data_IF_462689196138
#
_entry.id   IF_462689196138
#
_cell.length_a   1.000
_cell.length_b   1.000
_cell.length_c   1.000
_cell.angle_alpha   90.00
_cell.angle_beta   90.00
_cell.angle_gamma   90.00
#
_symmetry.space_group_name_H-M   'P 1'
#
loop_
_entity.id
_entity.type
_entity.pdbx_description
1 polymer ?
#
# COMPACT_ATOMS: atom_id res chain seq x y z
N UNK A 1 18.55 -20.93 -10.56
CA UNK A 1 17.52 -20.45 -9.91
C UNK A 1 16.30 -19.90 -11.17
N UNK A 2 17.07 -19.20 -11.82
CA UNK A 2 16.66 -18.36 -13.46
C UNK A 2 15.82 -19.64 -14.12
N UNK A 3 16.59 -20.77 -14.48
CA UNK A 3 16.40 -21.56 -15.45
C UNK A 3 15.56 -22.61 -15.33
N UNK A 4 15.61 -22.70 -13.45
CA UNK A 4 14.06 -23.73 -13.02
C UNK A 4 13.19 -23.04 -13.19
N UNK A 5 13.07 -21.37 -12.81
CA UNK A 5 11.59 -20.90 -13.19
C UNK A 5 11.72 -20.74 -14.61
N UNK A 6 12.18 -20.55 -15.61
CA UNK A 6 12.02 -21.03 -16.89
C UNK A 6 11.27 -22.69 -17.35
N UNK A 7 12.03 -23.53 -17.05
CA UNK A 7 11.48 -24.57 -17.20
C UNK A 7 10.23 -25.40 -16.50
N UNK A 8 9.91 -24.64 -15.01
CA UNK A 8 8.71 -24.50 -14.69
C UNK A 8 7.50 -23.84 -15.64
N UNK A 9 8.11 -22.43 -16.25
CA UNK A 9 7.04 -21.94 -16.49
C UNK A 9 7.08 -22.65 -17.89
N UNK A 10 7.57 -22.85 -18.65
CA UNK A 10 7.21 -23.34 -19.82
C UNK A 10 6.37 -25.09 -19.73
N UNK A 11 6.25 -25.74 -18.27
CA UNK A 11 5.70 -26.77 -18.45
C UNK A 11 4.40 -26.35 -17.71
N UNK A 12 4.32 -25.09 -17.53
CA UNK A 12 2.75 -24.49 -16.76
C UNK A 12 2.17 -24.86 -15.22
N UNK A 13 3.52 -24.89 -14.48
CA UNK A 13 3.86 -24.95 -13.04
C UNK A 13 3.94 -23.49 -12.51
N UNK A 14 2.80 -22.24 -12.83
CA UNK A 14 3.84 -20.98 -12.64
C UNK A 14 3.28 -20.74 -11.05
N UNK A 15 2.92 -21.64 -10.32
CA UNK A 15 3.72 -21.49 -8.78
C UNK A 15 4.68 -21.78 -8.37
N UNK A 16 5.24 -23.00 -8.99
CA UNK A 16 6.71 -23.34 -8.57
C UNK A 16 7.80 -22.68 -9.35
N UNK A 17 6.91 -22.00 -10.58
CA UNK A 17 7.64 -20.83 -11.65
C UNK A 17 8.32 -19.42 -10.61
N UNK A 18 7.05 -18.86 -9.84
CA UNK A 18 7.08 -17.75 -9.25
C UNK A 18 8.13 -17.95 -8.00
N UNK A 19 8.08 -19.63 -6.90
CA UNK A 19 9.06 -19.51 -6.26
C UNK A 19 10.79 -19.68 -6.71
N UNK A 20 10.69 -19.98 -7.78
CA UNK A 20 12.08 -20.31 -8.30
C UNK A 20 12.53 -18.40 -8.55
N UNK A 21 11.38 -18.07 -9.53
CA UNK A 21 12.13 -16.48 -9.90
C UNK A 21 12.23 -15.50 -8.75
N UNK A 22 11.32 -15.73 -7.66
CA UNK A 22 11.67 -15.06 -6.42
C UNK A 22 12.32 -15.82 -5.88
N UNK A 23 13.40 -16.57 -5.65
CA UNK A 23 14.53 -17.14 -5.16
C UNK A 23 15.76 -16.40 -6.25
N UNK A 24 15.26 -16.06 -7.04
CA UNK A 24 16.20 -15.95 -8.36
C UNK A 24 16.59 -14.23 -7.85
N UNK A 25 15.97 -13.72 -7.62
CA UNK A 25 15.52 -11.87 -7.56
C UNK A 25 16.25 -11.84 -6.11
N UNK A 26 16.09 -12.32 -5.02
CA UNK A 26 16.68 -12.56 -3.86
C UNK A 26 18.44 -12.52 -4.25
N UNK A 27 18.57 -13.56 -5.12
CA UNK A 27 20.06 -14.18 -5.02
C UNK A 27 20.78 -12.77 -6.44
N UNK A 28 19.88 -12.21 -7.41
CA UNK A 28 20.52 -11.18 -8.01
C UNK A 28 19.36 -10.56 -8.18
N UNK A 29 19.44 -9.00 -7.07
CA UNK A 29 18.17 -8.11 -7.03
C UNK A 29 18.84 -7.26 -8.54
N UNK A 30 19.72 -7.02 -8.91
CA UNK A 30 19.81 -5.72 -9.92
C UNK A 30 19.35 -6.31 -11.36
N UNK A 31 19.29 -7.90 -11.50
CA UNK A 31 18.76 -8.51 -12.54
C UNK A 31 16.84 -8.31 -12.69
N UNK A 32 17.19 -7.20 -13.91
CA UNK A 32 15.76 -6.71 -13.86
C UNK A 32 14.99 -7.66 -15.11
N UNK A 33 15.91 -8.91 -15.62
CA UNK A 33 15.56 -10.11 -16.46
C UNK A 33 14.27 -11.42 -15.40
N UNK A 34 14.91 -11.11 -14.24
CA UNK A 34 14.17 -12.19 -13.46
C UNK A 34 13.03 -11.32 -12.79
N UNK A 35 13.38 -10.32 -12.43
CA UNK A 35 11.55 -9.24 -11.99
C UNK A 35 10.63 -9.44 -13.61
N UNK A 36 11.13 -8.93 -14.50
CA UNK A 36 10.10 -9.50 -15.90
C UNK A 36 9.75 -10.76 -15.66
N UNK A 37 10.44 -11.45 -15.89
CA UNK A 37 9.77 -13.33 -15.90
C UNK A 37 9.26 -13.46 -14.70
N UNK A 38 9.21 -13.23 -13.46
CA UNK A 38 7.88 -13.19 -12.44
C UNK A 38 6.94 -12.95 -12.45
N UNK A 39 6.98 -11.44 -13.00
CA UNK A 39 6.12 -11.00 -13.26
C UNK A 39 5.13 -11.47 -14.38
N UNK A 40 5.44 -12.36 -15.06
CA UNK A 40 4.77 -12.90 -16.13
C UNK A 40 4.43 -14.02 -15.17
N UNK A 41 5.11 -14.55 -14.64
CA UNK A 41 4.65 -16.20 -13.84
C UNK A 41 3.28 -15.75 -12.92
N UNK A 42 3.49 -14.66 -12.19
CA UNK A 42 2.60 -13.90 -11.32
C UNK A 42 1.07 -13.79 -12.20
N UNK A 43 1.63 -13.34 -13.10
CA UNK A 43 -0.24 -13.08 -14.19
C UNK A 43 -0.39 -14.35 -14.68
N UNK A 44 0.50 -15.08 -14.89
CA UNK A 44 -0.60 -16.41 -14.94
C UNK A 44 -0.63 -17.46 -13.83
N UNK A 45 -0.33 -16.83 -12.87
CA UNK A 45 -1.41 -17.00 -11.53
C UNK A 45 -1.81 -16.58 -10.75
N UNK A 46 -2.62 -15.79 -11.85
CA UNK A 46 -3.86 -14.15 -11.40
C UNK A 46 -3.39 -13.94 -10.26
N UNK A 47 -2.01 -13.83 -9.74
CA UNK A 47 -1.25 -12.81 -8.88
C UNK A 47 -1.22 -11.21 -8.94
N UNK A 48 -2.36 -10.23 -9.53
CA UNK A 48 -2.09 -9.42 -10.14
C UNK A 48 -1.41 -7.89 -9.89
N UNK A 49 -1.54 -7.89 -8.26
CA UNK A 49 -1.02 -6.85 -7.79
C UNK A 49 0.40 -7.48 -7.33
N UNK A 50 0.94 -8.92 -7.05
CA UNK A 50 2.29 -8.59 -7.21
C UNK A 50 2.97 -8.74 -8.15
N UNK A 51 2.18 -9.29 -9.40
CA UNK A 51 2.92 -8.89 -10.87
C UNK A 51 3.50 -7.97 -11.03
N UNK A 52 2.37 -6.48 -10.95
CA UNK A 52 2.42 -5.27 -10.92
C UNK A 52 3.31 -4.49 -9.74
N UNK A 53 3.74 -5.06 -8.82
CA UNK A 53 4.94 -4.50 -8.10
C UNK A 53 6.69 -5.30 -8.79
N UNK A 54 6.56 -6.09 -9.28
CA UNK A 54 7.61 -7.03 -10.09
C UNK A 54 8.11 -6.40 -11.49
N UNK A 55 6.42 -5.90 -12.08
CA UNK A 55 6.91 -5.42 -13.45
C UNK A 55 7.42 -3.72 -13.16
N UNK A 56 6.91 -3.29 -12.54
CA UNK A 56 7.51 -1.74 -11.86
C UNK A 56 8.96 -1.42 -11.44
N UNK A 57 9.38 -2.77 -10.77
CA UNK A 57 10.76 -3.25 -10.11
C UNK A 57 11.64 -3.12 -11.28
N UNK A 58 11.00 -4.03 -12.62
CA UNK A 58 11.83 -4.45 -13.75
C UNK A 58 12.22 -2.73 -14.09
N UNK A 59 10.97 -2.10 -14.26
CA UNK A 59 11.17 -0.68 -15.01
C UNK A 59 12.47 0.45 -14.40
N UNK A 60 11.97 0.28 -13.14
CA UNK A 60 12.89 0.91 -12.14
C UNK A 60 14.50 0.70 -12.59
N UNK A 61 14.86 -0.51 -12.48
CA UNK A 61 16.13 -1.25 -13.00
C UNK A 61 16.53 -0.87 -14.51
N UNK A 62 15.69 -1.25 -15.15
CA UNK A 62 15.81 -1.12 -16.71
C UNK A 62 14.64 -0.34 -17.38
N UNK A 63 14.76 1.42 -17.48
CA UNK A 63 13.76 2.25 -18.15
C UNK A 63 14.23 2.13 -19.47
N UNK A 64 15.14 1.37 -19.99
CA UNK A 64 15.37 1.14 -21.51
C UNK A 64 14.69 -0.11 -22.23
N UNK A 65 14.10 -0.86 -20.85
CA UNK A 65 13.79 -2.80 -21.14
C UNK A 65 12.42 -2.19 -21.68
N UNK A 66 11.61 -2.27 -22.94
CA UNK A 66 10.74 -2.33 -23.11
C UNK A 66 9.88 -3.45 -22.81
N UNK A 67 10.45 -4.64 -22.28
CA UNK A 67 9.31 -6.27 -21.72
C UNK A 67 9.05 -5.86 -20.49
N UNK A 68 9.45 -4.54 -19.99
CA UNK A 68 9.50 -4.26 -18.55
C UNK A 68 7.71 -3.33 -18.71
N UNK A 69 7.51 -2.58 -19.01
CA UNK A 69 6.15 -1.89 -19.71
C UNK A 69 5.69 -2.45 -20.54
N UNK A 70 6.08 -3.72 -21.36
CA UNK A 70 5.04 -4.83 -21.75
C UNK A 70 4.22 -5.53 -20.67
N UNK A 71 5.13 -6.18 -19.71
CA UNK A 71 4.94 -6.75 -18.42
C UNK A 71 3.56 -5.98 -17.68
N UNK A 72 4.12 -5.04 -17.08
CA UNK A 72 3.12 -3.66 -16.30
C UNK A 72 1.90 -3.31 -17.46
N UNK A 73 1.64 -2.94 -18.24
CA UNK A 73 0.90 -3.06 -19.21
C UNK A 73 -0.47 -3.76 -18.88
N UNK A 74 0.27 -5.50 -19.68
CA UNK A 74 -0.59 -6.73 -19.46
C UNK A 74 -0.87 -7.04 -17.33
N UNK A 75 -0.20 -6.80 -16.77
CA UNK A 75 -0.82 -6.26 -14.99
C UNK A 75 -2.04 -5.87 -15.06
N UNK A 76 -1.93 -4.60 -15.85
CA UNK A 76 -2.92 -3.36 -15.22
C UNK A 76 -4.10 -3.59 -15.85
N UNK A 77 -4.15 -3.88 -17.22
CA UNK A 77 -4.97 -4.22 -18.00
C UNK A 77 -5.81 -5.91 -17.42
N UNK A 78 -5.31 -6.41 -16.48
CA UNK A 78 -5.59 -7.55 -15.85
C UNK A 78 -6.41 -7.19 -14.77
N UNK A 79 -5.67 -6.00 -13.92
CA UNK A 79 -6.32 -5.50 -12.96
C UNK A 79 -7.80 -4.62 -12.96
N UNK A 80 -7.64 -4.21 -14.44
CA UNK A 80 -9.49 -3.31 -14.70
C UNK A 80 -8.54 -1.60 -14.96
N UNK A 81 -7.61 -1.49 -14.79
CA UNK A 81 -6.98 -0.02 -14.68
C UNK A 81 -6.39 0.13 -16.20
N UNK A 82 -7.27 -0.09 -17.14
CA UNK A 82 -6.84 0.19 -18.67
C UNK A 82 -6.38 1.46 -18.91
N UNK A 83 -6.62 2.86 -18.43
CA UNK A 83 -5.96 3.41 -18.96
C UNK A 83 -4.67 4.27 -18.36
N UNK A 84 -4.38 3.39 -17.09
CA UNK A 84 -2.88 3.55 -17.28
C UNK A 84 -2.38 2.41 -17.86
N UNK A 85 -2.96 1.63 -18.06
CA UNK A 85 -2.05 0.38 -18.72
C UNK A 85 -1.38 0.57 -20.08
N UNK A 86 -2.63 1.73 -20.62
CA UNK A 86 -2.26 2.29 -22.23
C UNK A 86 -1.50 3.53 -21.84
N UNK A 87 -0.97 4.22 -20.88
CA UNK A 87 -0.12 5.24 -20.81
C UNK A 87 1.52 4.60 -20.60
N UNK A 88 1.09 3.49 -19.96
CA UNK A 88 2.39 2.27 -19.47
C UNK A 88 3.03 1.89 -20.64
N UNK A 89 1.93 1.16 -21.24
CA UNK A 89 2.51 0.41 -23.26
C UNK A 89 2.65 1.53 -24.43
N UNK A 90 2.41 3.22 -23.71
CA UNK A 90 2.88 4.52 -25.14
C UNK A 90 3.90 4.34 -24.93
N UNK A 91 4.97 4.29 -23.25
CA UNK A 91 6.06 4.80 -23.07
C UNK A 91 6.53 3.64 -23.51
N UNK A 92 6.53 2.36 -23.34
CA UNK A 92 6.82 1.03 -23.62
C UNK A 92 7.18 0.74 -25.41
N UNK A 93 6.25 1.84 -26.08
CA UNK A 93 6.59 1.96 -27.37
C UNK A 93 7.55 2.53 -27.98
N UNK A 94 7.68 3.72 -27.21
CA UNK A 94 8.88 4.50 -28.09
C UNK A 94 10.11 3.73 -27.49
N UNK A 95 10.21 3.13 -26.42
CA UNK A 95 11.31 2.39 -26.23
C UNK A 95 11.70 0.87 -27.30
N UNK A 96 10.38 0.52 -27.55
CA UNK A 96 10.44 -1.14 -27.84
C UNK A 96 10.94 -0.89 -29.69
N UNK A 97 11.71 -2.33 -30.01
CA UNK A 97 12.31 -2.27 -31.04
C UNK A 97 11.53 -4.03 -31.67
N UNK A 98 11.78 -4.15 -32.82
CA UNK A 98 11.18 -5.56 -33.50
C UNK A 98 9.98 -5.89 -32.81
N UNK A 99 10.09 -7.53 -32.79
CA UNK A 99 8.97 -8.33 -31.99
C UNK A 99 7.97 -7.77 -30.95
N UNK A 100 8.96 -6.96 -29.82
CA UNK A 100 8.37 -6.09 -28.61
C UNK A 100 7.72 -5.16 -28.87
N UNK A 101 7.88 -4.54 -30.44
CA UNK A 101 6.76 -3.24 -30.49
C UNK A 101 5.82 -3.73 -30.97
N UNK A 102 5.39 -5.32 -31.91
CA UNK A 102 4.29 -5.53 -31.97
C UNK A 102 3.31 -6.19 -31.13
N UNK A 103 4.17 -6.92 -30.01
CA UNK A 103 3.41 -7.14 -28.65
C UNK A 103 2.53 -5.94 -27.64
N UNK A 104 3.53 -5.12 -27.69
CA UNK A 104 3.21 -3.85 -27.28
C UNK A 104 1.97 -3.17 -28.05
N UNK A 105 1.69 -3.00 -29.19
CA UNK A 105 0.99 -2.26 -30.08
C UNK A 105 0.00 -2.76 -30.11
N UNK A 106 -0.56 -4.61 -30.17
CA UNK A 106 -1.63 -5.05 -29.79
C UNK A 106 -1.77 -4.73 -28.37
N UNK A 107 -1.26 -5.41 -27.86
CA UNK A 107 -1.41 -4.54 -25.89
C UNK A 107 -2.19 -3.57 -26.03
N UNK A 108 -1.95 -2.87 -26.71
CA UNK A 108 -2.34 -1.00 -26.70
C UNK A 108 -3.73 -1.07 -27.31
N UNK A 109 -3.91 -1.74 -28.44
CA UNK A 109 -5.07 -1.79 -29.36
C UNK A 109 -6.10 -2.43 -28.65
N UNK A 110 -5.55 -3.62 -27.77
CA UNK A 110 -6.50 -4.09 -26.49
C UNK A 110 -7.46 -3.43 -25.63
N UNK A 111 -6.31 -2.97 -25.31
CA UNK A 111 -7.05 -1.77 -24.06
C UNK A 111 -8.03 -0.66 -24.93
N UNK A 112 -7.82 -0.03 -26.05
CA UNK A 112 -8.49 0.89 -27.18
C UNK A 112 -10.10 0.54 -27.44
N UNK A 113 -9.64 -0.90 -28.05
CA UNK A 113 -11.14 -1.36 -28.24
C UNK A 113 -12.11 -1.97 -27.46
N UNK A 114 -12.17 -1.38 -26.15
CA UNK A 114 -13.09 -1.66 -25.18
C UNK A 114 -13.87 -0.32 -24.73
N UNK A 115 -13.87 0.49 -25.52
CA UNK A 115 -15.02 1.97 -24.60
C UNK A 115 -16.32 1.41 -24.44
N UNK A 116 -16.43 0.82 -23.19
CA UNK A 116 -17.49 1.10 -22.50
C UNK A 116 -17.99 0.43 -21.22
N UNK A 117 -17.40 1.12 -20.57
CA UNK A 117 -17.93 1.16 -18.93
C UNK A 117 -16.91 2.12 -18.14
N UNK A 118 -16.93 3.58 -17.94
CA UNK A 118 -16.32 4.19 -16.78
C UNK A 118 -16.13 3.25 -16.00
N UNK A 119 -14.72 2.87 -15.25
CA UNK A 119 -14.44 2.20 -13.98
C UNK A 119 -15.04 3.01 -12.67
N UNK A 120 -16.01 3.17 -12.23
CA UNK A 120 -16.03 4.19 -11.23
C UNK A 120 -15.22 3.26 -9.86
N UNK A 121 -14.31 3.81 -9.70
CA UNK A 121 -13.51 3.21 -8.28
C UNK A 121 -12.94 4.32 -7.71
N UNK A 122 -14.32 5.32 -7.49
CA UNK A 122 -14.00 5.55 -6.01
C UNK A 122 -13.05 6.32 -5.70
N UNK A 123 -12.13 7.43 -6.31
CA UNK A 123 -11.17 7.99 -5.42
C UNK A 123 -12.35 8.67 -4.49
N UNK A 124 -12.40 9.04 -3.29
CA UNK A 124 -12.67 9.67 -2.34
C UNK A 124 -12.48 11.20 -2.19
N UNK A 125 -12.70 11.36 -3.35
CA UNK A 125 -12.90 13.24 -2.98
C UNK A 125 -14.32 13.52 -2.10
N UNK A 126 -14.60 13.42 -1.10
CA UNK A 126 -15.18 13.87 0.15
C UNK A 126 -15.22 15.24 0.06
N UNK A 127 -15.85 16.13 -0.49
CA UNK A 127 -15.67 17.21 -0.96
C UNK A 127 -16.16 17.50 1.28
N UNK A 128 -14.91 18.26 1.84
CA UNK A 128 -15.55 18.57 3.21
C UNK A 128 -16.07 20.26 2.86
N UNK A 129 -17.13 19.65 3.37
CA UNK A 129 -17.88 20.54 3.43
C UNK A 129 -17.80 21.34 4.88
N UNK A 130 -17.13 22.68 5.06
CA UNK A 130 -16.90 23.50 6.19
C UNK A 130 -17.53 23.32 7.10
N UNK A 131 -19.09 23.03 7.43
CA UNK A 131 -20.27 22.63 8.39
C UNK A 131 -19.98 21.59 9.21
N UNK A 132 -19.25 20.34 8.60
CA UNK A 132 -18.88 19.62 9.27
C UNK A 132 -18.21 19.32 10.30
N UNK A 133 -16.79 20.01 10.14
CA UNK A 133 -15.90 20.05 10.58
C UNK A 133 -16.11 20.17 12.69
N UNK A 134 -17.21 21.13 13.36
CA UNK A 134 -17.93 21.53 14.49
C UNK A 134 -17.78 19.87 15.61
N UNK A 135 -18.88 19.38 14.58
CA UNK A 135 -19.44 17.77 15.04
C UNK A 135 -18.70 17.12 15.10
N UNK A 136 -17.58 16.85 14.68
CA UNK A 136 -16.45 15.85 14.64
C UNK A 136 -15.57 15.94 15.26
N UNK A 137 -15.36 17.41 15.72
CA UNK A 137 -14.47 17.36 16.44
C UNK A 137 -15.38 17.65 18.23
N UNK A 138 -16.24 18.00 18.13
CA UNK A 138 -17.11 17.60 19.62
C UNK A 138 -17.14 16.30 20.16
N UNK A 139 -17.46 15.37 18.93
CA UNK A 139 -17.21 13.86 19.61
C UNK A 139 -16.22 13.23 19.81
N UNK A 140 -14.98 13.61 19.42
CA UNK A 140 -13.59 13.84 20.12
C UNK A 140 -13.45 13.91 21.12
N UNK A 141 -13.74 14.91 21.75
CA UNK A 141 -13.42 15.61 23.10
C UNK A 141 -14.42 14.72 24.27
N UNK A 142 -15.05 14.05 23.80
CA UNK A 142 -16.12 13.66 25.35
C UNK A 142 -15.56 12.68 26.01
N UNK A 143 -14.89 11.62 26.08
CA UNK A 143 -14.25 10.96 26.76
C UNK A 143 -12.98 11.37 27.96
N UNK A 144 -12.26 12.26 27.66
CA UNK A 144 -11.09 12.73 28.30
C UNK A 144 -11.59 13.37 29.76
N UNK A 145 -12.55 14.34 29.16
CA UNK A 145 -12.68 15.20 30.36
C UNK A 145 -13.86 14.88 31.30
N UNK A 146 -14.23 13.31 31.42
CA UNK A 146 -14.93 12.81 32.70
C UNK A 146 -14.24 11.64 33.10
N UNK A 147 -12.46 11.65 32.94
CA UNK A 147 -11.90 11.16 33.90
C UNK A 147 -11.01 11.45 34.69
N UNK A 148 -10.98 12.95 34.52
CA UNK A 148 -10.72 13.90 35.55
C UNK A 148 -11.28 14.58 36.71
N UNK A 149 -12.59 14.82 36.74
CA UNK A 149 -13.51 14.92 37.37
C UNK A 149 -14.18 13.92 38.43
N UNK A 150 -13.50 12.58 38.20
CA UNK A 150 -14.33 11.57 39.30
C UNK A 150 -13.34 11.29 40.02
N UNK A 151 -11.95 11.98 39.86
CA UNK A 151 -11.32 12.17 41.25
C UNK A 151 -11.08 13.12 42.12
N UNK A 152 -12.02 13.87 41.59
CA UNK A 152 -12.32 15.72 42.94
C UNK A 152 -13.28 14.79 43.62
N UNK A 153 -14.00 13.87 43.78
CA UNK A 153 -15.59 13.90 44.57
C UNK A 153 -15.24 12.90 45.35
N UNK A 154 -13.82 12.12 45.61
CA UNK A 154 -14.22 11.31 47.17
C UNK A 154 -13.51 11.98 48.94
N UNK A 155 -13.62 13.33 48.33
CA UNK A 155 -12.89 14.04 50.02
C UNK A 155 -14.05 15.10 50.66
N UNK A 156 -14.96 14.20 51.16
CA UNK A 156 -15.97 14.95 51.64
C UNK A 156 -16.88 13.99 52.66
N UNK A 157 -16.41 13.49 53.48
CA UNK A 157 -17.37 12.75 54.39
C UNK A 157 -16.64 13.18 55.91
N UNK A 158 -17.58 13.21 57.02
CA UNK A 158 -17.58 15.03 57.52
C UNK A 158 -16.90 14.60 59.13
N UNK A 159 -16.81 15.57 59.70
CA UNK A 159 -16.10 16.23 60.92
C UNK A 159 -16.66 14.69 62.39
N UNK A 160 -15.73 14.62 63.44
CA UNK A 160 -15.64 14.37 64.67
C UNK A 160 -15.64 15.67 65.16
N UNK A 161 -16.84 16.01 66.06
CA UNK A 161 -16.34 17.25 67.23
C UNK A 161 -15.73 16.73 68.53
N UNK A 162 -14.83 17.78 68.85
CA UNK A 162 -13.99 17.41 70.59
C UNK A 162 -12.63 18.63 70.03
N UNK A 163 -12.95 19.52 71.17
CA UNK A 163 -12.55 19.78 72.70
C UNK A 163 -11.03 20.10 72.47
N UNK A 164 -9.81 20.77 72.76
CA UNK A 164 -10.34 21.47 73.78
C UNK A 164 -9.13 22.56 73.39
N UNK A 165 -9.00 23.86 73.97
CA UNK A 165 -8.41 24.51 74.32
C UNK A 165 -7.66 24.43 74.91
N UNK A 166 -5.57 25.06 74.55
CA UNK A 166 -4.88 24.82 75.59
C UNK A 166 -3.72 26.01 74.86
N UNK A 167 -3.23 26.98 75.54
CA UNK A 167 -2.62 27.92 75.27
C UNK A 167 -0.70 27.43 74.86
N UNK A 168 0.34 28.42 74.96
CA UNK A 168 1.54 27.65 74.94
C UNK A 168 2.92 27.82 73.99
N UNK A 169 3.47 28.61 73.24
CA UNK A 169 4.62 29.05 73.51
C UNK A 169 5.38 28.02 73.84
N UNK A 170 6.85 28.13 73.31
CA UNK A 170 8.00 28.44 73.39
C UNK A 170 8.78 26.87 72.57
N UNK A 171 9.82 26.71 71.89
CA UNK A 171 11.48 27.32 72.02
C UNK A 171 11.88 25.49 71.53
N UNK A 172 12.64 25.22 70.78
CA UNK A 172 14.02 24.79 71.30
C UNK A 172 13.94 23.32 70.80
N UNK A 173 15.33 22.30 70.73
CA UNK A 173 16.71 22.03 70.18
C UNK A 173 16.95 20.54 69.98
N UNK A 174 18.00 20.46 68.98
CA UNK A 174 18.73 19.27 69.10
C UNK A 174 18.28 18.46 69.96
N UNK A 175 18.38 16.85 69.80
CA UNK A 175 19.18 15.67 69.91
C UNK A 175 19.36 14.76 69.39
#
# INVERSE_FOLDING_TARGET
ARALGSKAFSAGQFVDACIHYERACALEPEAHLHFSNLAAARLKCGRLRPALEAARECMRLAPRFAKGYLRCGQALKALGDRDAAADVLKQGLQRAEGAVYQAIAQALADCGERQSKPAETKAIKQPLDPRNIESVLNARAAPIVKAQEEAMTMSSAPRPVGLSLGNGHIFDILQ
#
